data_IF_389781670550
#
_entry.id   IF_389781670550
#
_cell.length_a   1.000
_cell.length_b   1.000
_cell.length_c   1.000
_cell.angle_alpha   90.00
_cell.angle_beta   90.00
_cell.angle_gamma   90.00
#
_symmetry.space_group_name_H-M   'P 1'
#
loop_
_entity.id
_entity.type
_entity.pdbx_description
1 polymer ?
#
# COMPACT_ATOMS: atom_id res chain seq x y z
N UNK A 1 -12.09 -9.95 -12.32
CA UNK A 1 -10.44 -9.99 -11.43
C UNK A 1 -9.44 -10.96 -12.24
N UNK A 2 -8.39 -10.72 -12.54
CA UNK A 2 -7.24 -10.82 -12.98
C UNK A 2 -6.51 -11.48 -11.68
N UNK A 3 -6.29 -12.61 -12.27
CA UNK A 3 -6.19 -13.54 -11.11
C UNK A 3 -4.50 -14.20 -11.62
N UNK A 4 -3.16 -14.15 -10.77
CA UNK A 4 -1.86 -14.32 -11.64
C UNK A 4 -1.59 -15.73 -11.94
N UNK A 5 -0.51 -16.12 -12.60
CA UNK A 5 -0.54 -17.84 -13.35
C UNK A 5 -0.93 -18.47 -11.94
N UNK A 6 -0.71 -18.75 -10.54
CA UNK A 6 -1.30 -19.53 -9.36
C UNK A 6 -3.23 -19.56 -9.23
N UNK A 7 -3.34 -18.53 -10.17
CA UNK A 7 -4.89 -18.31 -9.82
C UNK A 7 -5.07 -17.71 -8.32
N UNK A 8 -4.48 -16.93 -7.76
CA UNK A 8 -4.43 -15.93 -6.79
C UNK A 8 -4.93 -14.43 -7.25
N UNK A 9 -5.45 -13.92 -5.99
CA UNK A 9 -6.04 -12.53 -6.80
C UNK A 9 -4.73 -11.57 -6.22
N UNK A 10 -4.58 -10.52 -6.21
CA UNK A 10 -3.85 -9.85 -6.61
C UNK A 10 -3.40 -9.47 -4.77
N UNK A 11 -4.91 -9.08 -4.38
CA UNK A 11 -4.93 -9.19 -2.80
C UNK A 11 -4.58 -10.02 -2.15
N UNK A 12 -4.84 -11.44 -2.50
CA UNK A 12 -4.51 -12.12 -1.32
C UNK A 12 -2.63 -12.39 -1.62
N UNK A 13 -1.97 -12.25 -2.65
CA UNK A 13 -0.81 -11.95 -2.62
C UNK A 13 0.20 -11.00 -1.59
N UNK A 14 -0.61 -10.02 -2.15
CA UNK A 14 -0.51 -8.78 -1.20
C UNK A 14 -0.57 -8.95 0.58
N UNK A 15 -1.55 -9.93 0.69
CA UNK A 15 -1.83 -10.40 2.09
C UNK A 15 -0.76 -11.05 2.48
N UNK A 16 -0.41 -12.08 1.82
CA UNK A 16 0.86 -13.11 2.27
C UNK A 16 1.92 -12.77 2.63
N UNK A 17 2.03 -11.49 1.61
CA UNK A 17 3.60 -10.41 2.07
C UNK A 17 2.81 -9.97 2.92
N UNK A 18 1.84 -8.93 3.62
CA UNK A 18 2.12 -8.40 4.34
C UNK A 18 1.87 -9.43 5.84
N UNK A 19 2.00 -9.96 5.78
CA UNK A 19 2.23 -11.36 7.11
C UNK A 19 3.94 -11.85 7.46
N UNK A 20 4.30 -11.56 6.32
CA UNK A 20 6.27 -11.12 6.07
C UNK A 20 6.85 -10.19 6.86
N UNK A 21 6.30 -8.82 6.29
CA UNK A 21 6.27 -7.64 6.38
C UNK A 21 6.23 -7.14 7.89
N UNK A 22 5.25 -7.51 8.92
CA UNK A 22 4.72 -6.95 9.97
C UNK A 22 5.90 -7.28 10.68
N UNK A 23 6.46 -8.57 10.42
CA UNK A 23 7.83 -8.83 10.96
C UNK A 23 8.72 -8.39 11.19
N UNK A 24 9.08 -7.28 10.47
CA UNK A 24 9.59 -6.71 10.20
C UNK A 24 9.81 -5.06 10.86
N UNK A 25 8.57 -4.91 11.24
CA UNK A 25 8.38 -3.76 11.31
C UNK A 25 7.69 -3.44 12.57
N UNK A 26 7.86 -3.58 13.54
CA UNK A 26 7.50 -3.41 14.95
C UNK A 26 6.71 -2.16 15.29
N UNK A 27 5.73 -2.24 15.81
CA UNK A 27 4.95 -0.70 16.30
C UNK A 27 4.11 0.11 15.14
N UNK A 28 3.62 -0.79 13.74
CA UNK A 28 2.95 -0.79 12.79
C UNK A 28 2.27 -2.17 12.42
N UNK A 29 0.73 -1.36 12.52
CA UNK A 29 -0.51 -2.22 11.97
C UNK A 29 -0.30 -2.35 10.00
N UNK A 30 -0.28 -3.37 9.48
CA UNK A 30 -0.52 -3.84 8.40
C UNK A 30 -1.59 -4.84 8.02
N UNK A 31 -2.59 -4.08 7.07
CA UNK A 31 -3.16 -4.87 6.38
C UNK A 31 -3.40 -4.59 4.99
N UNK A 32 -4.35 -5.60 4.49
CA UNK A 32 -5.03 -5.59 3.08
C UNK A 32 -6.09 -5.99 3.09
N UNK A 33 -6.39 -5.04 1.83
CA UNK A 33 -8.30 -4.98 1.62
C UNK A 33 -8.53 -5.75 0.41
N UNK A 34 -9.65 -6.00 0.36
CA UNK A 34 -10.37 -7.21 -0.92
C UNK A 34 -10.07 -6.28 -1.92
N UNK A 35 -9.49 -5.24 -2.42
CA UNK A 35 -9.26 -4.44 -3.37
C UNK A 35 -8.07 -4.28 -3.78
N UNK A 36 -7.16 -4.40 -2.95
CA UNK A 36 -5.25 -4.48 -2.95
C UNK A 36 -5.40 -3.23 -2.62
N UNK A 37 -5.98 -2.56 -1.86
CA UNK A 37 -5.10 -1.32 -1.15
C UNK A 37 -4.57 -2.01 0.14
N UNK A 38 -3.48 -1.55 0.21
CA UNK A 38 -2.37 -1.83 1.39
C UNK A 38 -2.80 -0.38 2.38
N UNK A 39 -3.15 -1.38 3.90
CA UNK A 39 -3.43 -0.15 4.82
C UNK A 39 -2.05 -0.12 5.56
N UNK A 40 -1.06 1.07 6.17
CA UNK A 40 -0.18 1.13 7.09
C UNK A 40 -0.44 2.31 7.88
N UNK A 41 -0.75 1.44 9.17
CA UNK A 41 -1.33 2.60 10.25
C UNK A 41 -0.50 2.34 11.71
N UNK A 42 -0.17 3.35 12.00
CA UNK A 42 0.81 4.23 12.73
C UNK A 42 0.65 5.27 13.67
N UNK A 43 1.60 5.72 14.93
CA UNK A 43 1.43 6.68 15.38
C UNK A 43 2.92 7.83 14.66
N UNK A 44 3.47 7.08 13.87
CA UNK A 44 4.81 7.94 13.21
C UNK A 44 4.40 8.05 12.16
N UNK A 45 4.38 9.33 11.36
CA UNK A 45 4.25 9.47 10.38
C UNK A 45 5.34 9.07 9.38
N UNK A 46 6.37 9.56 10.08
CA UNK A 46 7.84 9.03 9.28
C UNK A 46 8.07 7.43 8.96
N UNK A 47 7.90 6.55 10.28
CA UNK A 47 7.90 5.44 10.13
C UNK A 47 6.81 4.84 8.92
N UNK A 48 5.92 5.55 9.07
CA UNK A 48 4.17 4.86 8.04
C UNK A 48 4.95 5.04 6.19
N UNK A 49 5.80 6.53 6.34
CA UNK A 49 6.67 6.47 4.83
C UNK A 49 7.92 5.70 4.45
N UNK A 50 8.40 5.11 5.50
CA UNK A 50 9.39 4.41 5.45
C UNK A 50 9.40 3.16 4.79
N UNK A 51 8.04 2.75 5.49
CA UNK A 51 7.50 1.27 5.57
C UNK A 51 6.95 1.47 3.87
N UNK A 52 5.96 2.29 3.45
CA UNK A 52 5.52 2.50 2.20
C UNK A 52 6.57 1.94 1.25
N UNK A 53 7.83 2.96 1.13
CA UNK A 53 8.95 2.63 0.12
C UNK A 53 9.63 1.50 0.58
N UNK A 54 9.68 0.98 1.54
CA UNK A 54 10.76 -0.38 1.42
C UNK A 54 9.40 -1.67 0.76
N UNK A 55 8.22 -1.19 1.22
CA UNK A 55 6.86 -2.17 0.52
C UNK A 55 7.12 -1.72 -0.87
N UNK A 56 7.12 -0.94 -1.42
CA UNK A 56 7.46 -0.87 -2.31
C UNK A 56 8.28 -0.74 -3.49
N UNK A 57 9.51 -1.01 -2.74
CA UNK A 57 10.94 -1.59 -3.30
C UNK A 57 11.07 -3.13 -3.59
N UNK A 58 11.08 -3.37 -2.38
CA UNK A 58 10.80 -5.34 -2.33
C UNK A 58 10.08 -5.77 -3.96
N UNK A 59 8.42 -5.60 -4.07
CA UNK A 59 8.22 -5.72 -4.88
C UNK A 59 7.02 -5.05 -5.41
N UNK A 60 7.63 -4.46 -7.17
CA UNK A 60 6.98 -3.17 -7.35
C UNK A 60 5.73 -3.25 -8.41
N UNK A 61 4.35 -3.16 -7.41
CA UNK A 61 3.18 -2.73 -8.31
C UNK A 61 3.10 -1.70 -8.53
N UNK A 62 2.18 -1.27 -9.30
CA UNK A 62 1.62 0.50 -9.73
C UNK A 62 0.63 1.22 -8.52
N UNK A 63 1.29 2.11 -7.94
CA UNK A 63 0.18 2.67 -7.61
C UNK A 63 -0.76 3.44 -8.22
N UNK A 64 -2.29 3.42 -7.99
CA UNK A 64 -3.00 3.73 -8.70
C UNK A 64 -3.70 5.14 -7.47
N UNK A 65 -3.57 4.86 -6.37
CA UNK A 65 -4.46 5.95 -5.20
C UNK A 65 -3.65 5.71 -4.11
N UNK A 66 -3.19 7.32 -3.41
CA UNK A 66 -2.68 7.23 -2.41
C UNK A 66 -3.73 7.73 -1.14
N UNK A 67 -3.89 7.73 -0.25
CA UNK A 67 -4.98 8.43 1.32
C UNK A 67 -4.29 8.19 2.10
N UNK A 68 -4.07 9.27 2.77
CA UNK A 68 -3.97 9.53 4.36
C UNK A 68 -4.91 10.02 5.30
N UNK A 69 -5.29 9.36 6.08
CA UNK A 69 -6.00 9.79 7.29
C UNK A 69 -5.65 9.91 8.49
N UNK A 70 -5.82 10.83 9.32
CA UNK A 70 -5.50 10.54 10.96
C UNK A 70 -6.82 10.80 11.79
N UNK A 71 -6.69 10.34 12.62
CA UNK A 71 -7.79 9.73 13.64
C UNK A 71 -7.37 10.51 15.27
N UNK A 72 -8.11 9.95 16.23
CA UNK A 72 -8.55 10.22 17.71
C UNK A 72 -7.58 8.90 18.39
N UNK A 73 -8.09 8.12 18.05
CA UNK A 73 -7.43 6.68 18.33
C UNK A 73 -6.63 5.93 17.79
N UNK A 74 -5.75 5.63 18.67
CA UNK A 74 -4.45 4.56 17.98
C UNK A 74 -4.96 3.62 17.42
N UNK A 75 -4.54 3.31 15.71
CA UNK A 75 -3.28 4.31 15.09
C UNK A 75 -4.31 5.57 15.17
N UNK A 76 -3.39 6.44 15.58
CA UNK A 76 -3.35 8.23 15.29
C UNK A 76 -3.73 8.07 13.50
N UNK A 77 -2.96 7.39 12.86
CA UNK A 77 -2.36 8.03 11.80
C UNK A 77 -2.58 6.33 10.62
N UNK A 78 -2.94 6.32 9.60
CA UNK A 78 -3.57 5.81 8.23
C UNK A 78 -2.99 6.66 7.13
N UNK A 79 -1.86 5.60 6.24
CA UNK A 79 -1.36 5.70 4.85
C UNK A 79 -2.17 4.10 4.04
N UNK A 80 -2.95 5.22 3.28
CA UNK A 80 -4.06 4.17 2.56
C UNK A 80 -3.12 3.99 0.61
N UNK A 81 -2.08 2.84 0.43
CA UNK A 81 -2.08 2.74 -0.87
C UNK A 81 -3.09 1.56 -1.76
N UNK A 82 -3.43 2.25 -3.04
CA UNK A 82 -4.38 1.25 -3.89
C UNK A 82 -3.25 0.97 -5.13
N UNK A 83 -3.11 -0.42 -4.58
CA UNK A 83 -1.65 -1.47 -6.00
C UNK A 83 -2.49 -1.78 -6.92
N UNK A 84 -1.74 -1.87 -7.99
CA UNK A 84 -2.43 -2.62 -9.64
C UNK A 84 -1.09 -3.15 -9.63
N UNK A 85 -0.95 -4.40 -10.42
CA UNK A 85 -0.76 -5.46 -11.27
C UNK A 85 0.59 -4.14 -12.19
N UNK A 86 1.52 -4.28 -12.10
CA UNK A 86 2.47 -3.35 -13.02
C UNK A 86 2.29 -3.56 -14.34
N UNK A 87 2.76 -2.07 -14.71
CA UNK A 87 1.93 -2.11 -16.38
C UNK A 87 0.54 -1.80 -16.44
N UNK A 88 -0.48 -1.80 -15.53
CA UNK A 88 -1.98 -1.10 -15.13
C UNK A 88 -2.35 -0.04 -15.33
N UNK A 89 -1.24 0.81 -14.30
CA UNK A 89 -1.15 2.40 -14.12
C UNK A 89 -0.92 2.97 -15.69
N UNK A 90 -1.67 3.09 -16.40
CA UNK A 90 -0.97 4.16 -17.41
C UNK A 90 -0.32 5.13 -16.39
N UNK A 91 1.02 5.55 -17.49
CA UNK A 91 1.38 7.03 -16.69
C UNK A 91 0.57 7.87 -17.02
N UNK A 92 -0.16 8.56 -16.25
CA UNK A 92 -0.66 10.00 -16.67
C UNK A 92 -0.42 10.85 -15.08
N UNK A 93 1.09 11.17 -15.27
CA UNK A 93 1.01 12.23 -14.42
C UNK A 93 -0.25 13.42 -14.65
N UNK A 94 -1.01 14.17 -14.27
CA UNK A 94 -1.39 14.86 -14.19
C UNK A 94 -0.41 16.49 -14.69
N UNK A 95 -0.31 16.88 -15.84
CA UNK A 95 0.29 17.95 -16.03
C UNK A 95 -0.13 18.92 -14.62
N UNK A 96 0.53 19.54 -14.07
CA UNK A 96 0.70 20.98 -13.61
C UNK A 96 0.00 21.83 -14.16
N UNK A 97 -1.41 22.00 -13.49
CA UNK A 97 -2.40 22.68 -13.54
C UNK A 97 -1.52 24.24 -13.11
N UNK A 98 -1.48 25.11 -15.16
CA UNK A 98 -0.85 26.12 -15.23
C UNK A 98 -2.10 27.48 -15.08
N UNK A 99 -1.40 27.76 -13.50
CA UNK A 99 -2.21 28.87 -13.12
C UNK A 99 -2.12 30.27 -13.84
#
# INVERSE_FOLDING_TARGET
>A
MKTDQDGRTLAQALKDRAGAFVNSHVDLWVGVEPDATLVLAGNDAQALFQAAADWLADDPQDVLDVGWERQAAEPTQALRIRLVPRGTAGATVPAPAVG
#
